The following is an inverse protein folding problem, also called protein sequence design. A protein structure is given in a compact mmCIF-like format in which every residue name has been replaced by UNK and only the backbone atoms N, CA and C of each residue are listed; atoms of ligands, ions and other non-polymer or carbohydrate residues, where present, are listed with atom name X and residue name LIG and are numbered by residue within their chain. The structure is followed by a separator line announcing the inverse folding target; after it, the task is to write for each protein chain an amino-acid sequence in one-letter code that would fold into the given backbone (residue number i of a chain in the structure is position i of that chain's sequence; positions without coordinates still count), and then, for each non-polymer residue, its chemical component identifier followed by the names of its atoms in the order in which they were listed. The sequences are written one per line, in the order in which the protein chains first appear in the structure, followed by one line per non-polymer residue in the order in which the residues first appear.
data_IF_135623848393
#
_entry.id   IF_135623848393
#
_cell.length_a   1.000
_cell.length_b   1.000
_cell.length_c   1.000
_cell.angle_alpha   90.00
_cell.angle_beta   90.00
_cell.angle_gamma   90.00
#
_symmetry.space_group_name_H-M   'P 1'
#
loop_
_entity.id
_entity.type
_entity.pdbx_description
1 polymer ?
#
# COMPACT_ATOMS: atom_id res chain seq x y z
N UNK A 1 3.40 -12.68 -6.48
CA UNK A 1 4.23 -11.70 -7.10
C UNK A 1 3.65 -10.54 -7.03
N UNK A 2 4.80 -9.20 -6.44
CA UNK A 2 4.23 -8.13 -6.45
C UNK A 2 4.60 -7.18 -7.63
N UNK A 3 3.63 -6.32 -8.43
CA UNK A 3 4.01 -5.37 -9.54
C UNK A 3 4.36 -3.79 -8.55
N UNK A 4 4.96 -3.13 -9.13
CA UNK A 4 5.80 -2.07 -9.32
C UNK A 4 4.31 -0.82 -10.05
N UNK A 5 3.63 -0.02 -9.32
CA UNK A 5 2.57 1.00 -9.23
C UNK A 5 3.92 2.09 -9.19
N UNK A 6 4.08 2.53 -10.74
CA UNK A 6 4.43 4.14 -9.93
C UNK A 6 3.36 5.02 -10.65
N UNK A 7 3.36 6.31 -9.88
CA UNK A 7 2.43 7.39 -8.98
C UNK A 7 2.28 8.08 -10.45
N UNK A 8 3.56 8.08 -11.19
CA UNK A 8 4.05 9.73 -12.25
C UNK A 8 4.41 10.97 -11.72
N UNK A 9 4.68 11.28 -9.93
CA UNK A 9 4.71 12.53 -9.07
C UNK A 9 4.75 12.11 -8.18
N UNK A 10 5.69 12.83 -7.19
CA UNK A 10 5.92 12.69 -5.77
C UNK A 10 4.93 13.13 -4.73
N UNK A 11 3.90 12.59 -3.98
CA UNK A 11 3.15 12.86 -3.08
C UNK A 11 3.56 12.36 -1.51
N UNK A 12 3.17 13.10 -0.47
CA UNK A 12 2.95 12.41 0.29
C UNK A 12 2.70 11.16 0.79
N UNK A 13 3.14 10.49 1.77
CA UNK A 13 2.95 9.16 2.49
C UNK A 13 1.31 9.28 2.81
N UNK A 14 1.46 10.13 3.49
CA UNK A 14 -0.04 10.18 3.87
C UNK A 14 -1.23 10.59 2.63
N UNK A 15 -1.07 11.22 1.71
CA UNK A 15 -2.05 11.44 0.66
C UNK A 15 -2.07 9.94 -0.24
N UNK A 16 -1.08 9.53 -0.45
CA UNK A 16 -0.99 8.17 -1.07
C UNK A 16 -1.61 7.09 -0.12
N UNK A 17 -1.92 7.22 1.30
CA UNK A 17 -2.26 6.36 1.75
C UNK A 17 -3.73 6.33 1.99
N UNK A 18 -4.29 7.53 2.51
CA UNK A 18 -5.41 8.32 1.66
C UNK A 18 -6.11 8.02 0.35
N UNK A 19 -5.60 8.26 -0.62
CA UNK A 19 -6.11 7.67 -1.89
C UNK A 19 -6.46 6.51 -2.17
N UNK A 20 -5.32 5.54 -1.55
CA UNK A 20 -5.60 4.36 -1.39
C UNK A 20 -6.65 3.38 -0.73
N UNK A 21 -6.74 4.32 0.48
CA UNK A 21 -7.92 3.68 1.39
C UNK A 21 -9.36 4.51 0.52
N UNK A 22 -9.87 5.72 0.02
CA UNK A 22 -10.87 6.09 -0.29
C UNK A 22 -11.73 5.65 -2.03
N UNK A 23 -9.93 4.71 -2.69
CA UNK A 23 -10.43 4.82 -3.28
C UNK A 23 -10.97 2.75 -3.77
N UNK A 24 -10.33 2.42 -2.07
CA UNK A 24 -11.38 1.17 -1.93
C UNK A 24 -12.36 1.19 -1.54
N UNK A 25 -12.89 2.21 -0.66
CA UNK A 25 -13.93 2.73 -0.11
C UNK A 25 -15.04 3.00 -1.53
N UNK A 26 -14.65 3.68 -2.03
CA UNK A 26 -15.37 3.58 -3.24
C UNK A 26 -15.41 2.40 -4.18
N UNK A 27 -15.01 1.36 -4.46
CA UNK A 27 -15.39 -0.19 -4.82
C UNK A 27 -16.06 -0.94 -3.99
N UNK A 28 -16.30 -0.51 -2.63
CA UNK A 28 -17.19 -1.42 -1.91
C UNK A 28 -16.49 -2.59 -0.99
N UNK A 29 -14.97 -1.97 -1.08
CA UNK A 29 -14.07 -3.20 -0.39
C UNK A 29 -13.34 -2.48 0.80
N UNK A 30 -13.29 -3.41 1.48
CA UNK A 30 -12.79 -3.18 2.96
C UNK A 30 -11.56 -3.41 2.81
N UNK A 31 -10.64 -2.59 3.66
CA UNK A 31 -9.50 -2.14 4.06
C UNK A 31 -8.58 -2.26 5.13
N UNK A 32 -7.75 -3.03 5.36
CA UNK A 32 -6.52 -3.58 6.74
C UNK A 32 -5.39 -3.13 6.35
N UNK A 33 -4.62 -2.55 7.24
CA UNK A 33 -3.88 -1.76 7.18
C UNK A 33 -2.81 -2.83 8.42
N UNK A 34 -1.60 -3.06 8.05
CA UNK A 34 -0.50 -3.64 9.44
C UNK A 34 0.84 -3.02 8.85
N UNK A 35 1.14 -2.64 9.79
CA UNK A 35 2.68 -2.17 9.58
C UNK A 35 3.77 -2.98 9.76
N UNK A 36 4.79 -3.32 9.28
CA UNK A 36 5.73 -4.02 9.83
C UNK A 36 6.93 -3.69 9.67
N UNK A 37 7.37 -4.12 10.79
CA UNK A 37 8.67 -3.46 11.36
C UNK A 37 10.14 -4.74 11.22
N UNK A 38 11.17 -4.04 11.08
CA UNK A 38 12.48 -4.62 10.76
C UNK A 38 13.19 -4.02 11.89
N UNK A 39 13.59 -6.02 12.96
CA UNK A 39 14.31 -5.83 13.48
C UNK A 39 16.15 -5.41 13.14
N UNK A 40 16.39 -4.33 13.37
CA UNK A 40 18.08 -4.33 13.06
C UNK A 40 19.05 -4.85 14.89
N UNK A 41 19.73 -5.38 14.66
CA UNK A 41 20.61 -5.09 15.44
C UNK A 41 22.26 -4.57 15.42
N UNK A 42 22.82 -4.21 16.09
CA UNK A 42 24.09 -3.38 15.90
C UNK A 42 24.90 -3.73 16.66
N UNK A 43 26.52 -4.27 15.81
CA UNK A 43 27.31 -5.02 16.27
C UNK A 43 28.49 -3.72 17.45
N UNK A 44 28.19 -4.19 18.78
CA UNK A 44 29.04 -3.31 19.59
C UNK A 44 28.11 -2.83 20.93
N UNK A 45 26.55 -2.67 20.58
CA UNK A 45 26.01 -1.85 21.66
C UNK A 45 24.54 -3.34 22.18
N UNK A 46 25.09 -4.25 22.09
CA UNK A 46 23.88 -5.15 22.16
C UNK A 46 22.41 -4.45 22.36
N UNK A 47 21.95 -4.23 21.52
CA UNK A 47 20.78 -3.07 21.28
C UNK A 47 19.92 -3.26 19.99
N UNK A 48 18.99 -4.39 20.39
CA UNK A 48 17.94 -4.62 19.04
C UNK A 48 17.27 -2.77 18.87
N UNK A 49 16.95 -2.35 17.52
CA UNK A 49 16.44 -1.48 17.37
C UNK A 49 15.06 -1.59 16.03
N UNK A 50 14.15 -1.19 16.04
CA UNK A 50 12.88 -2.21 15.57
C UNK A 50 12.70 -0.68 14.50
N UNK A 51 12.38 -0.76 13.26
CA UNK A 51 12.48 0.13 12.27
C UNK A 51 11.18 0.21 11.04
N UNK A 52 10.46 0.99 11.22
CA UNK A 52 8.83 0.62 10.67
C UNK A 52 9.73 0.70 8.92
N UNK A 53 9.22 -0.81 8.33
CA UNK A 53 9.90 -1.17 7.38
C UNK A 53 9.35 -0.69 5.68
N UNK A 54 7.73 -1.48 5.95
CA UNK A 54 6.31 -0.77 5.16
C UNK A 54 5.24 -1.14 5.43
N UNK A 55 4.36 -0.60 4.86
CA UNK A 55 3.17 -0.63 5.93
C UNK A 55 2.11 -1.52 4.45
N UNK A 56 1.30 -2.39 4.57
CA UNK A 56 0.86 -3.33 3.78
C UNK A 56 -0.99 -2.89 3.71
N UNK A 57 -1.31 -3.01 2.73
CA UNK A 57 -3.05 -2.69 3.08
C UNK A 57 -3.69 -3.75 2.59
N UNK A 58 -4.32 -4.49 3.07
CA UNK A 58 -4.98 -6.04 2.45
C UNK A 58 -6.47 -5.34 2.35
N UNK A 59 -6.78 -5.11 1.10
CA UNK A 59 -7.88 -4.61 0.26
C UNK A 59 -8.80 -6.35 -0.09
N UNK A 60 -9.95 -6.57 0.65
CA UNK A 60 -11.03 -7.27 0.53
C UNK A 60 -12.23 -7.26 0.47
N UNK A 61 -12.77 -8.15 -0.68
CA UNK A 61 -14.42 -7.99 -1.15
C UNK A 61 -14.93 -9.04 -0.80
N UNK A 62 -16.35 -8.75 0.09
CA UNK A 62 -17.46 -9.75 1.00
C UNK A 62 -15.74 -10.15 2.06
N UNK A 63 -15.55 -11.76 1.75
CA UNK A 63 -14.50 -12.79 2.33
C UNK A 63 -13.31 -13.01 1.71
N UNK A 64 -12.77 -12.57 0.75
CA UNK A 64 -11.59 -12.84 0.26
C UNK A 64 -10.82 -11.72 0.05
N UNK A 65 -9.51 -11.91 0.13
CA UNK A 65 -8.37 -11.18 -0.06
C UNK A 65 -8.53 -11.12 -1.53
N UNK A 66 -8.85 -9.84 -1.95
CA UNK A 66 -8.30 -9.11 -3.33
C UNK A 66 -6.84 -9.21 -4.01
N UNK A 67 -6.68 -8.40 -3.09
CA UNK A 67 -5.37 -7.45 -2.95
C UNK A 67 -4.64 -7.23 -2.44
N UNK A 68 -3.02 -7.57 -1.89
CA UNK A 68 -2.56 -6.10 -0.85
C UNK A 68 -1.91 -4.98 -2.22
N UNK A 69 -1.96 -3.88 -1.18
CA UNK A 69 -1.12 -2.82 -1.56
C UNK A 69 -0.41 -2.94 -0.66
N UNK A 70 1.61 -2.64 -0.65
CA UNK A 70 2.59 -2.50 0.10
C UNK A 70 2.81 -0.77 -0.43
N UNK A 71 2.99 -0.32 1.01
CA UNK A 71 3.89 0.85 0.63
C UNK A 71 5.12 1.37 1.90
N UNK A 72 5.99 2.28 1.62
CA UNK A 72 7.35 2.58 2.13
C UNK A 72 6.99 3.74 2.93
N UNK A 73 8.14 3.41 4.39
CA UNK A 73 8.04 4.47 4.95
C UNK A 73 8.46 5.60 5.02
N UNK A 74 9.06 6.35 3.61
CA UNK A 74 9.04 7.08 2.82
C UNK A 74 8.27 8.68 3.41
N UNK A 75 8.70 9.46 3.38
CA UNK A 75 7.68 11.19 3.84
C UNK A 75 7.57 11.18 2.47
N UNK A 76 8.10 11.11 1.24
CA UNK A 76 7.64 11.06 -0.29
C UNK A 76 7.60 10.01 -0.67
N UNK A 77 6.61 9.57 -1.85
CA UNK A 77 6.62 8.16 -2.34
C UNK A 77 6.31 8.58 -3.73
N UNK A 78 6.89 8.41 -4.51
CA UNK A 78 6.31 8.14 -6.23
C UNK A 78 5.88 6.50 -6.76
N UNK A 79 6.28 5.40 -6.16
CA UNK A 79 5.39 3.93 -6.26
C UNK A 79 4.54 3.23 -5.15
N UNK A 80 4.05 2.33 -5.06
CA UNK A 80 3.85 1.48 -4.43
C UNK A 80 3.75 0.13 -4.97
N UNK A 81 3.74 -0.91 -4.51
CA UNK A 81 3.58 -2.71 -4.89
C UNK A 81 2.27 -2.73 -4.55
N UNK A 82 2.13 -3.82 -5.78
CA UNK A 82 0.34 -4.20 -5.46
C UNK A 82 0.94 -5.69 -6.01
N UNK A 83 0.44 -6.54 -5.23
CA UNK A 83 0.03 -8.16 -5.08
C UNK A 83 -1.84 -8.83 -5.23
N UNK A 84 -1.81 -8.98 -6.66
CA UNK A 84 -2.98 -9.31 -6.52
C UNK A 84 -3.31 -10.85 -6.65
N UNK A 85 -4.30 -11.11 -5.95
CA UNK A 85 -4.25 -12.44 -5.85
C UNK A 85 -5.44 -12.96 -6.41
N UNK A 86 -6.56 -13.25 -5.99
CA UNK A 86 -7.88 -13.49 -6.88
C UNK A 86 -8.12 -12.78 -7.56
N UNK A 87 -8.50 -11.58 -8.41
CA UNK A 87 -8.27 -10.37 -8.48
C UNK A 87 -8.48 -10.38 -9.83
N UNK A 88 -9.37 -10.20 -10.85
CA UNK A 88 -9.52 -9.66 -12.04
C UNK A 88 -8.53 -8.83 -12.50
N UNK A 89 -8.02 -8.83 -14.19
CA UNK A 89 -7.58 -8.02 -14.55
C UNK A 89 -8.44 -6.16 -14.51
N UNK A 90 -9.52 -6.60 -14.51
CA UNK A 90 -10.59 -5.35 -14.50
C UNK A 90 -10.57 -4.44 -12.98
N UNK A 91 -11.09 -5.47 -11.93
CA UNK A 91 -10.58 -5.17 -10.60
C UNK A 91 -9.53 -4.32 -10.60
N UNK A 92 -8.62 -4.73 -10.64
CA UNK A 92 -7.40 -4.11 -10.28
C UNK A 92 -7.15 -2.68 -11.69
N UNK A 93 -7.69 -2.64 -12.56
CA UNK A 93 -7.40 -1.16 -13.41
C UNK A 93 -8.48 -0.48 -12.95
N UNK A 94 -9.85 -1.02 -12.08
CA UNK A 94 -10.78 0.09 -11.93
C UNK A 94 -9.77 0.22 -10.49
N UNK A 95 -9.44 -0.21 -9.60
CA UNK A 95 -8.53 0.32 -8.17
C UNK A 95 -7.70 1.29 -8.65
N UNK A 96 -7.04 1.08 -9.82
CA UNK A 96 -6.12 1.95 -9.99
C UNK A 96 -6.47 3.04 -10.33
N UNK A 97 -7.80 3.08 -11.30
CA UNK A 97 -8.18 4.24 -11.91
C UNK A 97 -8.69 5.00 -10.60
N UNK A 98 -9.26 4.70 -9.71
CA UNK A 98 -9.84 5.29 -8.84
C UNK A 98 -8.91 6.05 -7.65
N UNK A 99 -7.23 5.05 -7.50
CA UNK A 99 -6.09 5.79 -6.81
C UNK A 99 -5.84 6.99 -7.68
N UNK A 100 -5.96 6.98 -8.73
CA UNK A 100 -5.39 7.95 -9.97
C UNK A 100 -6.30 9.06 -9.68
N UNK A 101 -7.74 9.01 -9.48
CA UNK A 101 -8.60 10.41 -9.56
C UNK A 101 -8.62 11.05 -7.99
N UNK A 102 -7.90 9.46 -6.93
CA UNK A 102 -7.79 10.92 -5.93
C UNK A 102 -6.31 11.48 -5.43
N UNK A 103 -5.48 11.04 -6.12
CA UNK A 103 -4.38 11.92 -6.49
C UNK A 103 -4.52 12.91 -7.50
N UNK A 104 -5.61 13.51 -7.74
CA UNK A 104 -5.55 14.74 -8.49
C UNK A 104 -5.79 15.69 -7.95
N UNK A 105 -6.40 15.96 -6.62
CA UNK A 105 -6.15 16.79 -5.59
C UNK A 105 -4.88 17.12 -5.34
#
# INVERSE_FOLDING_TARGET
MSTRVDVGKRVSRATLEKALGTAAEKLGWKIDSKKEYEKKYTLGSVRETQRHSWTDFNLKKRFFNRMQVTTFPQTTIDYFLISPYATSKKDVEEYLSAVSDNLRD
#
